data_IF_815830920197
#
_entry.id   IF_815830920197
#
_cell.length_a   1.000
_cell.length_b   1.000
_cell.length_c   1.000
_cell.angle_alpha   90.00
_cell.angle_beta   90.00
_cell.angle_gamma   90.00
#
_symmetry.space_group_name_H-M   'P 1'
#
loop_
_entity.id
_entity.type
_entity.pdbx_description
1 polymer ?
#
# COMPACT_ATOMS: atom_id res chain seq x y z
N UNK A 1 2.97 26.51 -5.65
CA UNK A 1 2.02 25.66 -4.88
C UNK A 1 2.42 24.13 -4.87
N UNK A 2 2.70 23.78 -4.15
CA UNK A 2 3.21 22.13 -3.55
C UNK A 2 2.28 21.04 -4.75
N UNK A 3 2.46 20.81 -5.44
CA UNK A 3 1.68 19.85 -6.26
C UNK A 3 1.53 18.48 -5.76
N UNK A 4 1.89 17.72 -4.50
CA UNK A 4 1.42 17.15 -3.99
C UNK A 4 0.20 17.75 -3.14
N UNK A 5 0.09 18.74 -3.07
CA UNK A 5 -1.26 19.92 -2.04
C UNK A 5 -2.60 20.13 -2.87
N UNK A 6 -1.98 19.76 -4.60
CA UNK A 6 -3.07 20.14 -5.65
C UNK A 6 -4.80 19.26 -5.77
N UNK A 7 -5.58 19.98 -5.13
CA UNK A 7 -6.78 19.22 -5.14
C UNK A 7 -7.46 18.47 -3.97
N UNK A 8 -6.73 19.01 -2.57
CA UNK A 8 -7.21 18.56 -1.17
C UNK A 8 -8.39 18.91 -1.13
N UNK A 9 -9.63 18.44 -0.91
CA UNK A 9 -10.92 18.56 -0.60
C UNK A 9 -10.22 19.65 1.19
N UNK A 10 -11.43 20.48 1.27
CA UNK A 10 -11.11 21.35 2.13
C UNK A 10 -11.75 20.67 3.59
N UNK A 11 -12.53 19.82 3.13
CA UNK A 11 -13.13 18.93 4.44
C UNK A 11 -12.19 17.99 5.24
N UNK A 12 -11.01 17.76 4.45
CA UNK A 12 -9.73 16.66 4.81
C UNK A 12 -8.82 16.96 5.31
N UNK A 13 -8.66 18.45 5.25
CA UNK A 13 -7.60 18.83 5.97
C UNK A 13 -7.83 18.97 7.36
N UNK A 14 -9.14 18.79 8.15
CA UNK A 14 -9.17 18.55 9.35
C UNK A 14 -9.29 17.76 9.93
N UNK A 15 -9.08 16.33 9.61
CA UNK A 15 -9.05 15.11 10.10
C UNK A 15 -8.18 14.45 9.43
N UNK A 16 -7.49 13.25 11.06
CA UNK A 16 -6.73 12.01 9.98
C UNK A 16 -7.73 11.28 9.39
N UNK A 17 -7.24 10.78 8.45
CA UNK A 17 -7.22 9.79 7.42
C UNK A 17 -7.23 8.35 7.86
N UNK A 18 -6.68 7.94 9.24
CA UNK A 18 -6.80 6.86 9.80
C UNK A 18 -7.81 6.79 10.99
N UNK A 19 -8.27 7.77 11.84
CA UNK A 19 -9.15 7.87 12.65
C UNK A 19 -9.83 9.12 12.61
N UNK A 20 -10.01 9.83 12.05
CA UNK A 20 -11.01 10.84 11.92
C UNK A 20 -10.88 11.85 13.29
N UNK A 21 -9.56 11.96 13.93
CA UNK A 21 -9.42 13.10 14.88
C UNK A 21 -8.07 14.28 14.41
N UNK A 22 -8.02 15.63 14.77
CA UNK A 22 -7.77 16.51 13.93
C UNK A 22 -6.04 16.17 13.93
N UNK A 23 -5.40 15.98 12.23
CA UNK A 23 -4.16 15.89 12.07
C UNK A 23 -3.60 16.66 12.71
N UNK A 24 -2.41 16.48 13.38
CA UNK A 24 -0.53 16.77 14.14
C UNK A 24 0.34 16.80 12.77
N UNK A 25 0.45 16.02 12.02
CA UNK A 25 1.40 15.37 10.86
C UNK A 25 0.84 14.80 9.81
N UNK A 26 1.83 14.87 8.97
CA UNK A 26 1.45 13.77 7.40
C UNK A 26 1.88 12.74 7.58
N UNK A 27 1.38 11.98 6.26
CA UNK A 27 2.15 10.73 6.30
C UNK A 27 2.41 10.48 4.68
N UNK A 28 3.22 9.79 4.29
CA UNK A 28 3.37 9.41 2.47
C UNK A 28 2.44 7.93 2.61
N UNK A 29 1.86 7.99 1.28
CA UNK A 29 1.11 6.85 1.22
C UNK A 29 1.47 6.82 -0.62
N UNK A 30 1.97 5.12 -0.50
CA UNK A 30 3.03 4.38 0.24
C UNK A 30 3.94 5.19 0.97
N UNK A 31 4.26 3.98 2.59
CA UNK A 31 5.31 4.77 2.99
C UNK A 31 6.49 4.34 2.37
N UNK A 32 7.62 5.02 2.60
CA UNK A 32 8.98 5.47 1.63
C UNK A 32 9.40 3.94 2.16
N UNK A 33 9.76 3.26 3.36
CA UNK A 33 10.08 2.08 3.86
C UNK A 33 10.04 0.93 2.75
N UNK A 34 8.45 1.37 2.22
CA UNK A 34 7.95 0.14 1.08
C UNK A 34 8.52 0.23 -0.80
N UNK A 35 9.60 1.42 -0.70
CA UNK A 35 9.50 1.89 -2.01
C UNK A 35 11.23 2.01 -2.30
N UNK A 36 11.43 1.87 -3.37
CA UNK A 36 13.52 1.50 -3.66
C UNK A 36 13.81 3.52 -3.10
N UNK A 37 15.18 3.37 -3.15
CA UNK A 37 15.54 4.92 -2.84
C UNK A 37 16.31 5.10 -4.21
N UNK A 38 15.96 6.39 -4.64
CA UNK A 38 15.55 7.68 -3.99
C UNK A 38 13.44 7.53 -3.90
N UNK A 39 13.17 7.17 -2.90
CA UNK A 39 11.28 7.35 -3.68
C UNK A 39 11.27 8.61 -4.49
N UNK A 40 9.87 8.09 -5.68
CA UNK A 40 9.18 9.72 -5.90
C UNK A 40 9.53 11.16 -5.13
N UNK A 41 9.43 11.76 -6.03
CA UNK A 41 9.44 13.08 -5.40
C UNK A 41 8.26 13.65 -5.26
N UNK A 42 7.01 13.31 -6.39
CA UNK A 42 5.75 13.48 -5.41
C UNK A 42 4.64 12.58 -4.71
N UNK A 43 5.22 11.91 -4.23
CA UNK A 43 4.48 10.87 -3.45
C UNK A 43 3.86 11.77 -2.66
N UNK A 44 2.26 10.58 -2.64
CA UNK A 44 1.40 11.06 -2.35
C UNK A 44 1.38 11.13 -0.69
N UNK A 45 0.77 12.48 -0.11
CA UNK A 45 0.99 12.65 0.90
C UNK A 45 -0.92 13.35 1.72
N UNK A 46 -0.62 12.50 2.99
CA UNK A 46 -2.08 12.46 3.72
C UNK A 46 -2.14 13.19 5.02
N UNK A 47 -3.30 13.68 5.72
CA UNK A 47 -3.01 14.16 6.71
C UNK A 47 -3.49 13.23 7.70
N UNK A 48 -2.54 13.14 9.06
CA UNK A 48 -2.62 12.27 10.03
C UNK A 48 -2.61 12.67 11.10
N UNK A 49 -2.33 12.23 12.56
CA UNK A 49 -2.18 12.14 13.56
C UNK A 49 -0.48 11.63 13.95
N UNK A 50 -0.61 11.97 15.15
CA UNK A 50 1.21 11.72 15.74
C UNK A 50 0.65 9.98 15.96
N UNK A 51 -0.21 9.86 16.72
CA UNK A 51 -0.47 8.26 17.24
C UNK A 51 -0.77 7.35 16.27
N UNK A 52 -1.92 7.79 15.20
CA UNK A 52 -1.73 6.86 13.67
C UNK A 52 0.03 6.78 13.03
N UNK A 53 0.21 7.55 12.74
CA UNK A 53 1.50 7.84 11.99
C UNK A 53 2.68 6.82 12.16
N UNK A 54 2.35 7.27 13.80
CA UNK A 54 4.09 6.64 14.49
C UNK A 54 3.55 4.81 14.59
N UNK A 55 2.37 4.99 14.80
CA UNK A 55 1.67 3.58 15.24
C UNK A 55 1.81 2.57 14.25
N UNK A 56 2.16 3.06 13.00
CA UNK A 56 2.31 1.78 12.29
C UNK A 56 3.62 1.42 11.21
N UNK A 57 4.49 2.17 12.01
CA UNK A 57 6.34 2.03 11.60
C UNK A 57 7.09 1.04 11.71
N UNK A 58 6.44 -0.09 12.72
CA UNK A 58 7.19 -1.18 13.40
C UNK A 58 6.80 -2.28 12.48
N UNK A 59 5.27 -2.25 12.25
CA UNK A 59 4.70 -3.16 11.29
C UNK A 59 4.96 -2.53 9.41
N UNK A 60 5.22 -1.89 9.57
CA UNK A 60 5.83 -0.87 7.87
C UNK A 60 6.82 -1.23 7.49
N UNK A 61 7.82 -1.51 8.65
CA UNK A 61 9.30 -1.78 8.76
C UNK A 61 9.28 -3.17 8.64
N UNK A 62 8.42 -4.24 9.57
CA UNK A 62 8.80 -5.25 9.72
C UNK A 62 7.73 -6.26 7.86
N UNK A 63 7.01 -5.87 7.66
CA UNK A 63 6.48 -6.00 6.06
C UNK A 63 7.47 -6.17 4.76
N UNK A 64 8.62 -4.41 4.80
CA UNK A 64 9.18 -4.08 3.70
C UNK A 64 10.50 -5.27 4.39
N UNK A 65 11.11 -5.82 5.55
CA UNK A 65 12.00 -6.59 5.78
C UNK A 65 11.29 -7.85 5.42
N UNK A 66 10.23 -8.36 5.46
CA UNK A 66 9.73 -9.37 5.09
C UNK A 66 9.57 -10.15 3.84
N UNK A 67 9.05 -9.38 3.22
CA UNK A 67 9.29 -9.28 1.66
C UNK A 67 10.28 -9.19 0.51
N UNK A 68 11.28 -8.56 1.18
CA UNK A 68 12.84 -8.39 0.97
C UNK A 68 13.75 -9.77 1.37
N UNK A 69 13.04 -10.46 2.42
CA UNK A 69 13.56 -11.95 2.79
C UNK A 69 12.90 -12.94 1.49
N UNK A 70 11.62 -12.97 1.74
CA UNK A 70 11.19 -13.74 1.07
C UNK A 70 11.33 -13.41 -0.40
N UNK A 71 11.59 -12.50 -1.47
CA UNK A 71 11.81 -12.37 -2.69
C UNK A 71 13.41 -12.74 -2.84
N UNK A 72 14.32 -12.54 -1.92
CA UNK A 72 15.54 -12.66 -1.86
C UNK A 72 15.83 -14.45 -1.59
N UNK A 73 14.73 -15.10 -0.93
CA UNK A 73 15.04 -16.78 -0.54
C UNK A 73 15.89 -16.52 0.24
N UNK A 74 16.26 -15.63 1.14
CA UNK A 74 16.86 -15.48 2.45
C UNK A 74 17.06 -14.46 3.60
N UNK A 75 17.28 -14.82 4.72
CA UNK A 75 17.10 -13.61 5.59
C UNK A 75 18.60 -13.22 5.85
N UNK A 76 19.56 -13.54 4.74
CA UNK A 76 21.30 -13.46 4.78
C UNK A 76 21.22 -11.56 4.52
N UNK A 77 21.68 -10.74 5.12
CA UNK A 77 21.89 -9.05 4.66
C UNK A 77 22.26 -9.30 3.18
N UNK A 78 23.07 -10.39 3.14
CA UNK A 78 24.56 -10.48 1.58
C UNK A 78 23.70 -10.66 0.30
N UNK A 79 22.21 -11.31 0.89
CA UNK A 79 21.35 -11.53 -0.69
C UNK A 79 20.75 -11.18 -0.58
N UNK A 80 19.77 -9.64 0.30
CA UNK A 80 18.68 -8.74 -0.23
C UNK A 80 19.61 -7.56 -1.25
N UNK A 81 18.99 -6.94 -1.86
CA UNK A 81 18.66 -6.11 -2.61
C UNK A 81 18.57 -4.64 -1.86
N UNK A 82 17.37 -4.08 -1.15
CA UNK A 82 17.63 -2.74 -0.44
C UNK A 82 18.46 -2.46 0.08
N UNK A 83 19.61 -1.67 0.24
CA UNK A 83 20.40 -1.25 1.50
C UNK A 83 19.96 -0.56 2.58
N UNK A 84 18.48 -0.20 2.64
CA UNK A 84 18.09 0.38 4.06
C UNK A 84 17.39 -0.68 4.53
N UNK A 85 16.90 -1.77 3.76
CA UNK A 85 16.71 -2.85 4.56
C UNK A 85 17.79 -3.94 5.05
N UNK A 86 18.58 -4.29 4.15
CA UNK A 86 20.25 -4.89 4.68
C UNK A 86 20.60 -4.01 6.36
N UNK A 87 20.32 -2.63 6.04
CA UNK A 87 20.93 -2.01 7.54
C UNK A 87 19.81 -1.89 8.26
N UNK A 88 18.62 -2.10 8.45
CA UNK A 88 17.18 -2.37 9.29
C UNK A 88 17.63 -3.73 9.93
N UNK A 89 18.26 -4.56 9.44
CA UNK A 89 17.98 -5.96 9.93
C UNK A 89 19.56 -5.95 10.75
N UNK A 90 20.44 -5.45 10.46
CA UNK A 90 21.88 -5.62 10.86
C UNK A 90 21.47 -4.61 12.12
N UNK A 91 20.86 -4.27 12.28
CA UNK A 91 20.38 -3.51 13.72
C UNK A 91 19.62 -3.89 14.58
N UNK A 92 19.03 -4.57 14.30
CA UNK A 92 17.44 -5.01 14.70
C UNK A 92 17.64 -6.92 14.86
N UNK A 93 18.58 -7.47 15.34
CA UNK A 93 18.29 -8.72 15.97
C UNK A 93 16.98 -9.44 16.20
N UNK A 94 16.15 -8.59 16.74
CA UNK A 94 15.01 -9.16 16.81
C UNK A 94 13.61 -8.97 15.93
N UNK A 95 13.93 -7.95 15.05
CA UNK A 95 12.81 -8.30 13.43
C UNK A 95 14.32 -9.44 12.50
N UNK A 96 15.31 -9.71 12.60
CA UNK A 96 16.17 -10.93 11.86
C UNK A 96 15.41 -11.82 12.42
N UNK A 97 15.31 -12.36 13.77
CA UNK A 97 15.15 -13.58 14.09
C UNK A 97 13.42 -14.14 14.11
N UNK A 98 12.91 -12.85 13.94
CA UNK A 98 11.15 -13.02 13.73
C UNK A 98 10.44 -13.15 12.69
N UNK A 99 11.69 -12.82 11.42
CA UNK A 99 11.28 -13.16 9.92
C UNK A 99 12.20 -14.63 10.13
N UNK A 100 13.03 -14.82 10.51
CA UNK A 100 13.78 -16.16 10.06
C UNK A 100 12.91 -17.14 10.67
N UNK A 101 12.31 -17.11 12.03
CA UNK A 101 11.12 -17.94 12.43
C UNK A 101 10.11 -17.98 11.58
N UNK A 102 10.09 -17.40 10.65
CA UNK A 102 8.50 -17.35 9.42
C UNK A 102 9.10 -18.22 8.02
N UNK A 103 10.49 -18.52 8.30
CA UNK A 103 10.83 -19.59 7.10
C UNK A 103 10.47 -20.94 7.15
N UNK A 104 10.37 -21.86 6.71
CA UNK A 104 10.07 -23.54 6.72
C UNK A 104 10.27 -23.88 5.56
N UNK A 105 10.78 -24.79 5.52
CA UNK A 105 10.44 -26.08 4.52
C UNK A 105 8.96 -26.70 4.78
N UNK A 106 8.37 -26.52 2.98
CA UNK A 106 7.32 -27.60 2.98
C UNK A 106 7.73 -28.91 2.83
N UNK A 107 6.74 -29.40 2.20
CA UNK A 107 6.70 -31.33 2.34
C UNK A 107 7.63 -31.71 1.20
N UNK A 108 8.22 -30.77 0.25
CA UNK A 108 8.67 -30.89 -1.25
C UNK A 108 10.52 -30.45 -0.59
N UNK A 109 10.79 -29.57 0.37
CA UNK A 109 12.02 -28.84 0.90
C UNK A 109 12.03 -27.54 -0.31
N UNK A 110 11.04 -26.88 -0.10
CA UNK A 110 10.75 -25.68 -0.76
C UNK A 110 10.48 -24.49 0.22
N UNK A 111 10.97 -23.50 0.26
CA UNK A 111 11.17 -22.33 1.49
C UNK A 111 10.05 -22.07 1.54
N UNK A 112 8.90 -21.78 2.45
CA UNK A 112 7.58 -21.13 2.68
C UNK A 112 7.84 -20.10 3.23
N UNK A 113 7.43 -18.85 3.68
CA UNK A 113 7.34 -18.07 4.32
C UNK A 113 5.96 -17.93 4.99
N UNK A 114 6.03 -17.86 6.34
CA UNK A 114 4.57 -17.08 7.14
C UNK A 114 4.62 -16.03 7.95
N UNK A 115 3.96 -14.79 7.30
CA UNK A 115 3.95 -13.53 8.01
C UNK A 115 3.21 -13.47 9.09
N UNK A 116 3.74 -12.34 9.84
CA UNK A 116 2.72 -11.97 10.97
C UNK A 116 1.60 -11.63 10.45
N UNK A 117 0.41 -12.30 10.10
CA UNK A 117 -1.18 -11.53 9.32
C UNK A 117 -1.28 -10.53 9.71
N UNK A 118 -1.59 -10.19 11.28
CA UNK A 118 -1.69 -9.13 11.91
C UNK A 118 -1.07 -7.85 11.96
N UNK A 119 0.30 -7.43 10.90
CA UNK A 119 1.18 -7.09 11.03
C UNK A 119 0.60 -6.18 9.17
N UNK A 120 0.45 -7.62 8.72
CA UNK A 120 0.53 -7.53 7.28
C UNK A 120 -0.87 -6.59 6.97
N UNK A 121 -1.80 -7.17 7.67
CA UNK A 121 -3.07 -6.45 7.59
C UNK A 121 -3.10 -5.04 8.08
N UNK A 122 -2.47 -4.88 9.03
CA UNK A 122 -2.37 -3.59 9.52
C UNK A 122 -1.69 -2.71 8.68
N UNK A 123 -0.48 -3.11 7.82
CA UNK A 123 0.09 -2.14 7.30
C UNK A 123 -0.89 -1.67 5.77
N UNK A 124 -2.02 -2.77 5.44
CA UNK A 124 -2.10 -3.00 3.87
C UNK A 124 -3.49 -2.43 4.14
N UNK A 125 -4.29 -2.36 5.52
CA UNK A 125 -6.04 -1.46 5.56
C UNK A 125 -4.92 0.40 5.52
N UNK A 126 -3.67 0.40 6.27
CA UNK A 126 -3.54 1.45 6.31
C UNK A 126 -3.19 2.48 5.23
N UNK A 127 -2.97 1.72 4.19
CA UNK A 127 -2.29 1.96 3.14
C UNK A 127 -3.38 1.88 2.08
N UNK A 128 -4.53 1.19 2.28
CA UNK A 128 -5.65 1.45 1.26
C UNK A 128 -6.90 2.75 1.94
N UNK A 129 -6.82 2.65 3.11
CA UNK A 129 -7.37 3.54 3.91
C UNK A 129 -6.42 5.20 3.40
N UNK A 130 -4.95 5.19 3.39
CA UNK A 130 -4.20 6.45 2.63
C UNK A 130 -4.50 6.46 1.41
N UNK A 131 -5.02 5.43 0.80
CA UNK A 131 -5.37 5.94 -1.01
C UNK A 131 -6.59 6.15 -0.96
N UNK A 132 -8.00 5.65 -0.83
CA UNK A 132 -8.75 5.81 -1.03
C UNK A 132 -8.85 7.21 -0.19
N UNK A 133 -8.67 7.95 0.57
CA UNK A 133 -8.97 9.34 1.08
C UNK A 133 -8.10 10.37 0.16
N UNK A 134 -6.78 10.19 -0.52
CA UNK A 134 -6.05 10.47 -1.10
C UNK A 134 -7.03 10.87 -2.64
N UNK A 135 -7.43 9.28 -3.44
CA UNK A 135 -7.86 9.50 -4.66
C UNK A 135 -9.26 9.53 -5.14
N UNK A 136 -10.18 9.52 -4.30
CA UNK A 136 -11.58 9.97 -3.94
C UNK A 136 -11.82 10.79 -3.13
N UNK A 137 -11.07 11.02 -2.00
CA UNK A 137 -11.44 12.34 -1.06
C UNK A 137 -12.17 11.92 -0.05
N UNK A 138 -12.45 10.34 -0.15
CA UNK A 138 -13.49 9.66 0.98
C UNK A 138 -12.47 8.72 1.63
N UNK A 139 -11.99 8.95 2.88
CA UNK A 139 -11.15 8.70 4.20
C UNK A 139 -13.02 7.67 5.00
N UNK A 140 -11.58 6.06 4.72
CA UNK A 140 -12.11 5.13 5.28
C UNK A 140 -12.03 4.73 6.73
N UNK A 141 -13.17 5.43 8.00
CA UNK A 141 -12.91 5.28 9.16
C UNK A 141 -13.83 4.08 9.65
N UNK A 142 -14.53 3.27 8.96
CA UNK A 142 -15.22 2.08 9.55
C UNK A 142 -14.04 0.95 9.13
N UNK A 143 -14.34 -0.26 9.69
CA UNK A 143 -13.58 -1.17 9.61
C UNK A 143 -14.07 -1.63 8.02
N UNK A 144 -13.03 -2.64 7.20
CA UNK A 144 -13.45 -3.07 5.79
C UNK A 144 -14.40 -4.16 5.97
N UNK A 145 -15.39 -4.63 5.05
CA UNK A 145 -15.80 -6.11 4.67
C UNK A 145 -14.64 -6.80 4.61
N UNK A 146 -14.10 -6.92 3.42
CA UNK A 146 -13.01 -7.68 3.35
C UNK A 146 -11.78 -6.59 3.32
N UNK A 147 -10.64 -8.01 3.95
CA UNK A 147 -8.90 -7.71 3.69
C UNK A 147 -8.80 -8.99 3.00
N UNK A 148 -8.20 -8.88 1.52
CA UNK A 148 -7.60 -10.35 1.11
C UNK A 148 -6.06 -9.50 0.95
N UNK A 149 -5.28 -10.81 1.31
CA UNK A 149 -3.77 -10.81 0.92
C UNK A 149 -3.21 -11.85 0.39
N UNK A 150 -2.35 -12.26 -1.02
CA UNK A 150 -2.02 -13.52 -1.10
C UNK A 150 -0.70 -12.95 -2.28
N UNK A 151 0.40 -13.90 -2.33
CA UNK A 151 1.55 -13.90 -3.46
C UNK A 151 0.75 -13.84 -4.73
N UNK A 152 0.81 -13.19 -5.75
CA UNK A 152 0.68 -13.12 -7.09
C UNK A 152 0.51 -14.65 -7.41
N UNK A 153 1.73 -15.15 -7.16
CA UNK A 153 1.48 -16.64 -7.67
C UNK A 153 0.82 -17.63 -7.23
N UNK A 154 0.48 -17.45 -6.04
CA UNK A 154 -0.33 -18.41 -5.08
C UNK A 154 -1.89 -18.20 -5.63
N UNK A 155 -2.24 -17.28 -6.31
CA UNK A 155 -3.51 -16.51 -6.87
C UNK A 155 -3.87 -18.07 -8.53
N UNK A 156 -5.15 -18.32 -8.52
CA UNK A 156 -5.40 -19.27 -9.83
C UNK A 156 -5.18 -18.21 -10.71
N UNK A 157 -5.55 -18.53 -12.07
CA UNK A 157 -5.30 -18.26 -13.07
C UNK A 157 -6.40 -16.86 -13.63
N UNK A 158 -7.47 -17.65 -13.06
CA UNK A 158 -8.69 -16.75 -13.05
C UNK A 158 -8.67 -15.65 -12.28
N UNK A 159 -8.43 -15.90 -10.89
CA UNK A 159 -8.33 -14.72 -9.61
C UNK A 159 -7.11 -13.46 -10.14
N UNK A 160 -6.10 -14.33 -10.51
CA UNK A 160 -4.73 -13.06 -11.03
C UNK A 160 -5.35 -12.50 -12.60
N UNK A 161 -5.88 -12.86 -13.06
CA UNK A 161 -6.50 -12.04 -14.59
C UNK A 161 -7.51 -11.21 -13.90
N UNK A 162 -8.62 -11.86 -12.94
CA UNK A 162 -9.01 -10.85 -12.47
C UNK A 162 -8.99 -9.37 -11.81
N UNK A 163 -7.86 -9.83 -11.17
CA UNK A 163 -6.99 -9.12 -10.11
C UNK A 163 -6.54 -8.13 -10.49
N UNK A 164 -5.58 -8.24 -11.86
CA UNK A 164 -4.80 -7.28 -12.93
C UNK A 164 -5.65 -6.49 -13.64
N UNK A 165 -6.68 -7.21 -14.30
CA UNK A 165 -7.70 -6.18 -14.74
C UNK A 165 -9.11 -6.20 -13.93
N UNK A 166 -8.95 -5.21 -12.91
CA UNK A 166 -10.22 -4.64 -12.22
C UNK A 166 -11.24 -3.70 -13.24
N UNK A 167 -12.03 -4.32 -13.15
CA UNK A 167 -12.87 -4.03 -14.62
C UNK A 167 -12.60 -2.60 -14.32
N UNK A 168 -13.56 -1.80 -15.80
CA UNK A 168 -13.11 -0.26 -16.31
C UNK A 168 -13.77 0.12 -14.82
N UNK A 169 -12.43 0.77 -13.82
CA UNK A 169 -13.21 1.44 -12.77
C UNK A 169 -14.24 2.61 -13.18
N UNK A 170 -15.20 1.83 -13.31
CA UNK A 170 -16.44 2.93 -14.24
C UNK A 170 -16.96 3.31 -12.79
N UNK A 171 -16.38 4.19 -12.33
CA UNK A 171 -16.88 5.56 -11.84
C UNK A 171 -19.00 5.23 -12.54
N UNK A 172 -19.78 4.74 -11.67
CA UNK A 172 -21.05 4.43 -12.01
C UNK A 172 -21.43 5.85 -11.37
N UNK A 173 -21.25 6.94 -11.63
CA UNK A 173 -21.22 8.21 -11.29
C UNK A 173 -20.19 9.50 -11.33
N UNK A 174 -20.01 10.37 -11.43
CA UNK A 174 -18.61 11.62 -11.43
C UNK A 174 -17.74 11.33 -10.22
N UNK A 175 -17.05 10.98 -9.71
CA UNK A 175 -16.20 10.94 -8.69
C UNK A 175 -16.42 12.65 -8.19
N UNK A 176 -16.39 12.42 -6.57
CA UNK A 176 -16.06 13.69 -5.37
C UNK A 176 -15.29 15.07 -6.44
N UNK A 177 -16.11 15.76 -6.72
CA UNK A 177 -15.35 17.26 -7.44
C UNK A 177 -14.39 17.38 -7.02
N UNK A 178 -13.22 17.84 -7.31
CA UNK A 178 -11.76 18.11 -6.61
C UNK A 178 -10.79 16.23 -6.47
N UNK A 179 -11.16 15.34 -6.61
CA UNK A 179 -10.84 14.41 -6.00
C UNK A 179 -9.82 14.09 -7.20
N UNK A 180 -8.78 13.33 -6.79
CA UNK A 180 -7.76 13.08 -7.99
C UNK A 180 -8.52 12.03 -9.49
N UNK A 181 -9.65 11.29 -8.74
CA UNK A 181 -10.06 10.30 -9.40
C UNK A 181 -10.95 11.44 -10.60
N UNK A 182 -11.60 12.54 -9.89
CA UNK A 182 -12.44 13.57 -10.96
C UNK A 182 -11.11 13.99 -11.69
N UNK A 183 -10.13 14.82 -11.41
CA UNK A 183 -9.36 15.06 -12.32
C UNK A 183 -8.75 14.31 -13.63
N UNK A 184 -8.37 13.21 -12.95
CA UNK A 184 -8.44 12.20 -14.10
C UNK A 184 -9.49 11.43 -15.12
N UNK A 185 -10.78 11.54 -14.34
CA UNK A 185 -11.85 11.52 -15.70
C UNK A 185 -12.31 13.26 -16.43
N UNK A 186 -11.82 14.17 -15.80
CA UNK A 186 -11.77 15.34 -16.74
C UNK A 186 -10.24 15.64 -17.93
N UNK A 187 -9.27 14.47 -17.54
CA UNK A 187 -8.41 14.29 -18.52
C UNK A 187 -6.82 15.38 -18.03
N UNK A 188 -7.43 15.70 -16.60
CA UNK A 188 -6.08 16.33 -15.84
C UNK A 188 -4.85 15.30 -16.01
N UNK A 189 -4.04 15.92 -16.02
CA UNK A 189 -2.65 14.95 -16.00
C UNK A 189 -2.25 14.69 -14.46
N UNK A 190 -2.79 13.83 -13.71
CA UNK A 190 -2.05 13.37 -12.32
C UNK A 190 -0.79 13.12 -12.11
N UNK A 191 0.25 13.46 -11.44
CA UNK A 191 1.65 13.29 -11.37
C UNK A 191 2.28 11.90 -11.54
N UNK A 192 1.40 11.09 -11.16
CA UNK A 192 1.46 9.54 -11.12
C UNK A 192 1.26 8.77 -12.38
N UNK A 193 2.51 8.09 -12.91
CA UNK A 193 2.52 7.10 -14.01
C UNK A 193 0.65 6.20 -14.37
N UNK A 194 0.41 6.23 -15.02
CA UNK A 194 -0.93 5.36 -15.36
C UNK A 194 -1.31 4.46 -16.37
N UNK A 195 -1.03 2.90 -15.83
CA UNK A 195 -0.95 1.80 -16.61
C UNK A 195 -2.50 0.98 -16.84
N UNK A 196 -3.45 1.67 -17.36
CA UNK A 196 -4.78 0.84 -17.39
C UNK A 196 -5.44 1.59 -15.75
N UNK A 197 -6.10 0.53 -15.44
CA UNK A 197 -6.43 1.12 -13.92
C UNK A 197 -5.74 1.17 -12.91
N UNK A 198 -4.52 0.84 -13.12
CA UNK A 198 -3.27 0.89 -12.29
C UNK A 198 -2.74 2.89 -12.25
N UNK A 199 -2.57 2.80 -11.21
CA UNK A 199 -1.24 3.98 -10.33
C UNK A 199 -0.16 3.59 -10.37
N UNK A 200 0.58 3.75 -10.89
CA UNK A 200 2.43 3.54 -10.78
C UNK A 200 2.98 4.16 -10.09
N UNK A 201 2.89 4.32 -8.70
CA UNK A 201 4.07 4.88 -7.77
C UNK A 201 5.27 4.63 -8.30
N UNK A 202 6.02 3.85 -8.12
CA UNK A 202 7.24 3.22 -8.49
C UNK A 202 7.07 1.33 -9.17
N UNK A 203 7.67 1.72 -10.87
CA UNK A 203 7.65 0.62 -11.53
C UNK A 203 8.50 -0.83 -10.69
N UNK A 204 7.52 -1.95 -11.07
CA UNK A 204 8.35 -2.98 -10.26
C UNK A 204 8.21 -2.99 -9.00
N UNK A 205 8.30 -2.04 -8.34
CA UNK A 205 7.29 -1.88 -6.73
C UNK A 205 6.45 -1.55 -5.88
N UNK A 206 5.83 -0.71 -6.65
CA UNK A 206 4.33 -0.44 -6.03
C UNK A 206 3.81 0.22 -6.82
N UNK A 207 2.10 -0.44 -6.91
CA UNK A 207 1.19 0.06 -7.69
C UNK A 207 -0.07 -0.04 -6.97
N UNK A 208 -1.12 0.62 -7.10
CA UNK A 208 -2.56 0.20 -7.04
C UNK A 208 -3.57 0.69 -7.90
N UNK A 209 -4.76 0.56 -7.64
CA UNK A 209 -5.95 1.13 -8.17
C UNK A 209 -7.21 1.23 -7.28
N UNK A 210 -7.86 2.17 -7.22
CA UNK A 210 -8.91 2.51 -6.27
C UNK A 210 -10.54 3.04 -7.14
N UNK A 211 -11.07 2.09 -6.48
CA UNK A 211 -12.43 2.05 -7.38
C UNK A 211 -13.25 2.54 -6.32
N UNK A 212 -14.67 3.28 -6.74
CA UNK A 212 -16.01 3.58 -6.00
C UNK A 212 -17.13 2.94 -7.02
N UNK A 213 -17.73 1.80 -6.29
CA UNK A 213 -18.20 0.71 -7.22
C UNK A 213 -19.78 0.20 -6.33
N UNK A 214 -20.61 0.96 -6.37
CA UNK A 214 -21.26 0.46 -4.54
C UNK A 214 -20.50 0.47 -3.30
N UNK A 215 -19.65 1.23 -3.16
CA UNK A 215 -18.42 0.84 -2.14
C UNK A 215 -16.90 1.48 -2.79
N UNK A 216 -16.00 1.58 -1.45
CA UNK A 216 -14.70 1.55 -2.11
C UNK A 216 -13.76 0.32 -1.92
N UNK A 217 -13.22 0.49 -2.81
CA UNK A 217 -12.13 -1.01 -3.56
C UNK A 217 -11.27 -0.28 -3.81
N UNK A 218 -9.80 -0.91 -2.65
CA UNK A 218 -8.97 -0.64 -3.42
C UNK A 218 -7.71 -2.00 -2.92
N UNK A 219 -6.92 -1.77 -4.08
CA UNK A 219 -6.17 -3.05 -4.63
C UNK A 219 -4.80 -2.37 -4.69
N UNK A 220 -3.56 -3.00 -4.10
CA UNK A 220 -2.65 -2.62 -4.01
C UNK A 220 -1.65 -4.20 -4.64
N UNK A 221 -0.17 -3.82 -5.32
CA UNK A 221 0.80 -4.87 -5.47
C UNK A 221 1.98 -3.95 -4.91
N UNK A 222 2.79 -5.16 -4.12
CA UNK A 222 3.76 -4.38 -3.47
C UNK A 222 4.96 -5.78 -4.15
N UNK A 223 6.14 -5.23 -4.51
CA UNK A 223 6.97 -5.71 -5.28
C UNK A 223 6.80 -6.73 -6.36
N UNK A 224 6.03 -6.30 -6.96
CA UNK A 224 4.92 -7.26 -7.97
C UNK A 224 5.05 -8.53 -7.34
N UNK A 225 4.83 -8.76 -6.23
CA UNK A 225 4.76 -9.84 -5.37
C UNK A 225 3.59 -10.44 -4.52
N UNK A 226 3.58 -9.38 -4.02
CA UNK A 226 2.22 -9.16 -3.15
C UNK A 226 1.19 -8.21 -3.59
N UNK A 227 -0.09 -9.53 -3.68
CA UNK A 227 -1.31 -8.58 -4.23
C UNK A 227 -2.49 -8.55 -2.87
N UNK A 228 -3.04 -7.15 -2.85
CA UNK A 228 -3.93 -7.07 -1.74
C UNK A 228 -5.31 -6.14 -2.09
N UNK A 229 -6.65 -6.99 -1.68
CA UNK A 229 -7.51 -6.08 -1.81
C UNK A 229 -8.58 -5.62 -0.55
N UNK A 230 -8.75 -4.28 -0.45
CA UNK A 230 -9.43 -4.04 0.67
C UNK A 230 -11.01 -3.16 0.05
N UNK A 231 -12.15 -4.09 1.10
CA UNK A 231 -13.41 -3.35 0.41
C UNK A 231 -13.78 -3.10 1.51
N UNK A 232 -14.70 -1.68 1.45
CA UNK A 232 -15.76 -0.75 1.88
C UNK A 232 -17.20 -1.19 1.77
N UNK A 233 -18.51 -1.23 2.13
CA UNK A 233 -19.55 -1.25 1.21
C UNK A 233 -20.03 0.39 1.89
#
# INVERSE_FOLDING_TARGET
>A
MDPRQLAVDERLLEVCVYCGRPPDTHDHVPSRVLLDDPPPHDLPVVDACTPCNQGFSLDEEYLACFLECVLAGSTDPRHLRREKIKRALSRNDRLLARIQASARLDDHDVPVWEPEDERVRNVVLKLARGHAAYELSLPQLDGPETVFVSPLLAMSDEDRKSFENPGPGGLQGWPEINSRAFLRAVGAKPYSEQAGPWIVVQAGQYRHSVDEHGGVRVQIVLAEYLACVVEWT
#
